data_IF_660155880074
#
_entry.id   IF_660155880074
#
_cell.length_a   1.000
_cell.length_b   1.000
_cell.length_c   1.000
_cell.angle_alpha   90.00
_cell.angle_beta   90.00
_cell.angle_gamma   90.00
#
_symmetry.space_group_name_H-M   'P 1'
#
loop_
_entity.id
_entity.type
_entity.pdbx_description
1 polymer ?
#
# COMPACT_ATOMS: atom_id res chain seq x y z
N UNK A 1 17.29 2.13 18.16
CA UNK A 1 18.51 2.41 17.63
C UNK A 1 19.34 3.28 19.17
N UNK A 2 19.00 4.17 19.65
CA UNK A 2 20.09 5.02 20.51
C UNK A 2 20.18 3.78 21.90
N UNK A 3 18.96 3.47 22.48
CA UNK A 3 18.85 2.64 23.49
C UNK A 3 19.77 1.27 22.79
N UNK A 4 19.92 0.68 22.00
CA UNK A 4 20.72 -0.11 21.58
C UNK A 4 22.52 0.17 21.79
N UNK A 5 22.67 1.54 21.20
CA UNK A 5 23.76 1.98 20.69
C UNK A 5 24.23 1.81 22.49
N UNK A 6 23.70 2.49 23.29
CA UNK A 6 23.75 2.84 24.66
C UNK A 6 23.87 1.53 25.70
N UNK A 7 23.21 0.63 25.42
CA UNK A 7 23.76 -1.11 25.75
C UNK A 7 25.12 -1.59 25.33
N UNK A 8 25.49 -1.50 23.96
CA UNK A 8 26.53 -1.79 23.34
C UNK A 8 27.80 -0.65 23.75
N UNK A 9 27.45 0.06 25.15
CA UNK A 9 28.78 1.12 25.44
C UNK A 9 29.40 2.02 24.57
N UNK A 10 28.01 2.54 23.87
CA UNK A 10 28.77 3.52 22.52
C UNK A 10 28.06 4.43 23.03
N UNK A 11 28.39 5.65 22.94
CA UNK A 11 28.66 7.18 23.17
C UNK A 11 27.92 7.25 21.80
N UNK A 12 26.44 8.40 22.47
CA UNK A 12 25.59 8.80 21.29
C UNK A 12 25.40 10.44 21.29
N UNK A 13 26.03 10.80 19.68
CA UNK A 13 26.14 11.88 19.48
C UNK A 13 24.79 12.67 18.98
N UNK A 14 23.54 12.99 19.78
CA UNK A 14 22.25 13.27 19.27
C UNK A 14 22.20 14.56 19.07
N UNK A 15 21.87 14.73 17.62
CA UNK A 15 21.17 15.93 17.05
C UNK A 15 20.02 15.88 16.40
N UNK A 16 19.18 17.00 17.29
CA UNK A 16 18.09 16.81 17.25
C UNK A 16 17.00 18.20 17.45
N UNK A 17 16.42 18.95 16.88
CA UNK A 17 15.85 20.35 17.09
C UNK A 17 16.58 20.73 16.65
N UNK A 18 16.86 21.93 17.94
CA UNK A 18 17.45 22.82 18.18
C UNK A 18 18.88 22.56 19.83
N UNK A 19 18.65 21.39 19.70
CA UNK A 19 19.69 20.56 21.13
C UNK A 19 20.75 19.82 19.78
N UNK A 20 21.90 19.95 20.21
CA UNK A 20 22.56 18.58 19.93
C UNK A 20 23.48 18.42 21.74
N UNK A 21 23.11 16.88 22.14
CA UNK A 21 23.54 16.17 23.38
C UNK A 21 24.49 15.44 22.97
N UNK A 22 25.55 15.05 23.60
CA UNK A 22 26.61 13.32 23.71
C UNK A 22 25.64 12.54 25.21
N UNK A 23 25.29 11.49 24.60
CA UNK A 23 24.50 10.73 25.69
C UNK A 23 25.44 9.66 26.16
N UNK A 24 26.32 9.65 27.27
CA UNK A 24 27.12 8.54 27.95
C UNK A 24 26.26 6.90 28.03
N UNK A 25 26.66 5.55 28.03
CA UNK A 25 26.15 4.90 28.34
C UNK A 25 25.70 4.67 29.56
N UNK A 26 26.27 5.03 30.83
CA UNK A 26 25.98 5.74 32.21
C UNK A 26 24.33 6.37 32.11
N UNK A 27 23.82 6.89 30.85
CA UNK A 27 23.08 7.64 31.13
C UNK A 27 23.02 9.63 31.50
N UNK A 28 24.26 9.63 31.44
CA UNK A 28 24.73 10.95 31.64
C UNK A 28 24.49 11.78 30.23
N UNK A 29 24.28 13.00 30.44
CA UNK A 29 24.49 13.95 29.09
C UNK A 29 25.08 15.12 29.16
N UNK A 30 25.80 15.68 27.72
CA UNK A 30 26.64 16.57 27.94
C UNK A 30 26.07 17.83 26.51
N UNK A 31 25.72 18.98 26.86
CA UNK A 31 25.18 19.71 25.32
C UNK A 31 26.60 20.29 25.04
N UNK A 32 26.07 20.52 23.75
CA UNK A 32 27.22 20.45 22.84
C UNK A 32 26.96 21.48 22.02
N UNK A 33 27.25 23.04 21.89
CA UNK A 33 26.31 24.37 21.81
C UNK A 33 27.46 24.68 20.64
N UNK A 34 29.18 24.40 20.28
CA UNK A 34 29.90 24.24 19.23
C UNK A 34 30.18 23.71 17.99
N UNK A 35 30.22 23.83 16.79
CA UNK A 35 30.34 22.96 15.73
C UNK A 35 31.89 22.55 15.51
N UNK A 36 32.89 23.03 16.42
CA UNK A 36 34.18 22.80 16.12
C UNK A 36 34.18 21.53 17.54
N UNK A 37 33.69 22.06 18.59
CA UNK A 37 33.20 20.57 19.49
C UNK A 37 32.26 19.35 18.78
N UNK A 38 31.26 19.76 18.37
CA UNK A 38 30.55 18.59 17.43
C UNK A 38 31.70 17.48 16.80
N UNK A 39 31.97 18.62 15.92
CA UNK A 39 33.34 17.88 15.06
C UNK A 39 34.23 16.43 15.59
N UNK A 40 34.92 17.36 16.52
CA UNK A 40 35.67 16.55 17.17
C UNK A 40 35.04 15.28 17.96
N UNK A 41 33.99 15.63 18.81
CA UNK A 41 33.50 14.65 19.36
C UNK A 41 32.82 13.38 17.96
N UNK A 42 31.82 14.02 16.97
CA UNK A 42 31.76 12.92 16.19
C UNK A 42 32.62 12.36 15.51
N UNK A 43 33.63 12.51 15.29
CA UNK A 43 35.62 11.67 14.99
C UNK A 43 35.92 10.92 16.01
N UNK A 44 35.22 10.66 16.99
CA UNK A 44 35.58 9.78 17.83
C UNK A 44 35.34 7.85 17.61
N UNK A 45 36.31 7.25 17.73
CA UNK A 45 36.15 5.93 16.91
C UNK A 45 34.79 4.93 17.93
N UNK A 46 34.25 5.43 19.09
CA UNK A 46 33.31 4.96 20.00
C UNK A 46 32.17 5.78 19.89
N UNK A 47 31.97 6.98 19.13
CA UNK A 47 30.81 7.66 19.10
C UNK A 47 29.88 7.13 17.55
N UNK A 48 28.59 7.31 17.99
CA UNK A 48 27.66 7.27 17.12
C UNK A 48 27.05 8.81 16.89
N UNK A 49 26.75 9.35 15.91
CA UNK A 49 25.97 10.17 15.67
C UNK A 49 24.53 10.06 15.22
N UNK A 50 23.31 10.45 15.78
CA UNK A 50 22.17 10.41 15.20
C UNK A 50 21.99 11.83 14.74
N UNK A 51 21.34 11.69 13.78
CA UNK A 51 20.65 13.29 13.23
C UNK A 51 19.54 12.85 12.87
N UNK A 52 18.57 13.74 13.94
CA UNK A 52 16.84 13.46 13.71
C UNK A 52 16.32 14.46 12.96
N UNK A 53 15.90 14.27 11.94
CA UNK A 53 15.09 15.65 11.00
C UNK A 53 15.87 16.65 11.13
N UNK A 54 16.18 16.93 10.43
CA UNK A 54 17.10 17.91 9.85
C UNK A 54 18.21 17.95 9.62
N UNK A 55 18.95 18.82 8.74
CA UNK A 55 20.08 18.64 7.61
C UNK A 55 20.96 18.57 8.83
N UNK A 56 21.97 17.83 8.14
CA UNK A 56 23.59 17.73 8.68
C UNK A 56 24.05 19.50 9.05
N UNK A 57 24.88 19.76 10.14
CA UNK A 57 25.63 20.85 10.52
C UNK A 57 27.30 20.96 9.84
N UNK A 58 27.22 19.48 9.59
CA UNK A 58 28.49 19.53 8.98
C UNK A 58 28.60 18.24 7.72
N UNK A 59 30.03 18.21 7.00
CA UNK A 59 30.03 17.77 5.83
C UNK A 59 30.83 15.92 6.71
N UNK A 60 30.04 15.08 5.70
CA UNK A 60 30.71 13.21 6.17
C UNK A 60 31.94 13.32 6.02
N UNK A 61 33.25 14.38 6.04
CA UNK A 61 34.21 13.66 5.76
C UNK A 61 35.19 13.56 6.96
N UNK A 62 34.27 12.06 7.48
CA UNK A 62 35.11 11.20 8.63
C UNK A 62 35.82 10.29 8.55
N UNK A 63 36.91 10.33 9.01
CA UNK A 63 38.18 9.18 9.36
C UNK A 63 37.14 8.17 9.93
N UNK A 64 36.79 8.39 11.22
CA UNK A 64 36.25 7.41 12.19
C UNK A 64 34.49 7.49 12.13
N UNK A 65 33.82 8.29 12.36
CA UNK A 65 32.72 8.46 12.70
C UNK A 65 31.55 8.00 12.24
N UNK A 66 30.77 7.56 12.61
CA UNK A 66 29.74 6.83 12.32
C UNK A 66 28.51 7.81 12.65
N UNK A 67 27.64 8.07 11.41
CA UNK A 67 26.67 8.66 11.10
C UNK A 67 25.47 8.01 10.77
N UNK A 68 24.27 8.35 11.34
CA UNK A 68 22.81 7.90 11.26
C UNK A 68 22.30 9.18 10.80
N UNK A 69 21.44 9.22 9.66
CA UNK A 69 20.07 10.16 9.48
C UNK A 69 18.63 9.38 9.77
N UNK A 70 17.92 9.94 10.71
CA UNK A 70 16.81 9.79 10.73
C UNK A 70 16.02 10.57 10.16
N UNK A 71 14.76 10.77 9.56
CA UNK A 71 13.97 11.80 9.15
C UNK A 71 13.07 10.88 7.96
N UNK A 72 11.87 12.19 7.75
CA UNK A 72 11.10 11.91 6.87
C UNK A 72 11.89 11.76 5.67
N UNK A 73 11.30 11.34 4.66
CA UNK A 73 12.23 10.95 3.25
C UNK A 73 12.25 12.37 2.14
N UNK A 74 12.33 13.86 2.95
CA UNK A 74 12.51 15.17 2.70
C UNK A 74 13.56 15.41 1.50
N UNK A 75 13.88 15.82 0.70
CA UNK A 75 15.08 15.93 -0.10
C UNK A 75 15.51 16.96 0.42
N UNK A 76 15.04 18.19 0.55
CA UNK A 76 15.32 19.47 1.46
C UNK A 76 16.37 18.93 2.71
N UNK A 77 16.16 17.84 3.72
CA UNK A 77 16.90 17.23 4.71
C UNK A 77 17.89 16.35 4.26
N UNK A 78 17.18 14.99 3.48
CA UNK A 78 18.50 14.06 3.24
C UNK A 78 19.23 14.08 2.14
N UNK A 79 19.28 15.23 0.90
CA UNK A 79 19.49 15.45 -0.01
C UNK A 79 20.82 15.42 -0.02
N UNK A 80 21.83 16.49 0.63
CA UNK A 80 23.13 16.51 0.87
C UNK A 80 23.59 14.91 1.55
N UNK A 81 23.00 14.94 2.63
CA UNK A 81 23.19 13.82 3.20
C UNK A 81 23.78 12.34 2.49
N UNK A 82 22.61 12.23 1.24
CA UNK A 82 22.25 11.16 0.65
C UNK A 82 23.55 11.02 -0.69
N UNK A 83 24.05 11.76 -0.84
CA UNK A 83 25.24 12.12 -1.67
C UNK A 83 26.56 11.60 -1.79
N UNK A 84 26.65 11.14 -0.23
CA UNK A 84 27.64 10.07 0.31
C UNK A 84 27.12 8.65 -0.30
N UNK A 85 27.90 8.19 0.26
CA UNK A 85 27.92 6.58 0.12
C UNK A 85 27.00 6.14 1.03
N UNK A 86 25.67 6.18 1.44
CA UNK A 86 25.16 5.70 2.46
C UNK A 86 23.88 4.61 2.08
N UNK A 87 23.95 3.89 3.24
CA UNK A 87 22.98 3.01 3.03
C UNK A 87 21.58 3.25 3.82
N UNK A 88 20.49 3.63 2.41
CA UNK A 88 19.23 3.94 2.71
C UNK A 88 18.45 3.06 3.28
N UNK A 89 17.60 3.00 4.63
CA UNK A 89 16.83 2.03 5.15
C UNK A 89 15.28 2.96 5.28
N UNK A 90 13.71 2.41 5.03
CA UNK A 90 12.88 2.42 5.31
C UNK A 90 12.12 1.84 6.67
N UNK A 91 11.36 2.49 7.17
CA UNK A 91 10.82 2.31 8.42
C UNK A 91 9.04 1.90 7.86
N UNK A 92 9.02 0.49 8.60
CA UNK A 92 7.65 0.28 7.95
C UNK A 92 6.83 0.87 9.07
N UNK A 93 5.40 0.81 8.36
CA UNK A 93 4.43 0.87 9.73
C UNK A 93 4.10 -0.41 9.96
N UNK A 94 3.15 -0.33 11.63
CA UNK A 94 2.92 -1.31 12.06
C UNK A 94 1.66 -2.10 11.28
N UNK A 95 1.97 -3.67 11.36
CA UNK A 95 0.70 -4.11 11.16
C UNK A 95 -0.40 -4.32 12.05
N UNK A 96 -1.39 -5.18 12.17
CA UNK A 96 -2.31 -5.46 13.19
C UNK A 96 -1.63 -6.09 14.79
N UNK A 97 -0.97 -7.23 14.05
CA UNK A 97 -0.75 -8.15 15.20
C UNK A 97 0.47 -7.19 15.76
N UNK A 98 1.07 -6.31 15.19
CA UNK A 98 2.56 -5.87 16.03
C UNK A 98 1.54 -4.60 16.96
N UNK A 99 0.29 -4.18 16.65
CA UNK A 99 -0.94 -3.36 17.59
C UNK A 99 -0.99 -4.11 18.51
N UNK A 100 -1.30 -5.02 18.17
CA UNK A 100 -2.07 -6.34 19.81
C UNK A 100 -0.69 -6.94 20.78
N UNK A 101 0.25 -7.09 20.09
CA UNK A 101 0.90 -7.41 20.78
C UNK A 101 2.10 -6.14 21.64
N UNK A 102 1.82 -5.40 21.09
CA UNK A 102 2.23 -4.01 22.21
C UNK A 102 1.42 -3.64 23.34
N UNK A 103 -0.02 -3.88 22.69
CA UNK A 103 -1.24 -3.45 23.24
C UNK A 103 -1.09 -4.66 24.78
N UNK A 104 -1.06 -5.70 24.34
CA UNK A 104 -0.82 -6.91 25.54
C UNK A 104 0.45 -6.86 25.93
N UNK A 105 1.16 -6.75 25.83
CA UNK A 105 2.99 -6.64 26.27
C UNK A 105 3.34 -5.37 27.41
N UNK A 106 3.01 -4.00 26.65
CA UNK A 106 3.17 -2.88 27.05
C UNK A 106 2.31 -1.76 27.74
N UNK A 107 0.87 -1.92 27.05
CA UNK A 107 0.07 -0.77 27.38
C UNK A 107 -0.82 -0.87 28.09
N UNK A 108 -1.66 -2.66 28.44
CA UNK A 108 -2.54 -3.23 28.71
C UNK A 108 -2.61 -2.61 29.91
N UNK A 109 -1.47 -2.61 30.78
CA UNK A 109 -0.97 -2.05 32.63
C UNK A 109 -0.56 -0.77 32.41
N UNK A 110 -0.78 0.58 31.46
CA UNK A 110 -0.15 1.34 31.75
C UNK A 110 -1.37 2.56 31.45
N UNK A 111 -2.60 1.57 30.38
CA UNK A 111 -3.10 2.67 29.81
C UNK A 111 -4.43 1.96 29.95
N UNK A 112 -4.93 1.52 30.99
CA UNK A 112 -6.26 0.57 31.74
C UNK A 112 -7.22 1.02 30.47
N UNK A 113 -7.65 2.32 30.05
CA UNK A 113 -8.29 2.80 29.59
C UNK A 113 -8.63 2.44 28.35
N UNK A 114 -7.70 2.05 27.52
CA UNK A 114 -8.03 1.78 26.32
C UNK A 114 -7.71 0.55 26.06
N UNK A 115 -9.11 0.02 25.12
CA UNK A 115 -9.47 -1.10 25.50
C UNK A 115 -8.65 -1.67 23.76
N UNK A 116 -8.49 -2.99 23.61
CA UNK A 116 -8.39 -3.61 22.10
C UNK A 116 -8.74 -3.15 20.75
N UNK A 117 -9.93 -2.76 20.93
CA UNK A 117 -11.13 -2.54 20.04
C UNK A 117 -10.63 -1.20 19.82
N UNK A 118 -10.64 -0.87 20.97
CA UNK A 118 -10.64 1.09 20.32
C UNK A 118 -9.02 1.09 19.42
N UNK A 119 -8.22 0.37 19.62
CA UNK A 119 -6.67 0.82 19.22
C UNK A 119 -7.47 0.14 17.65
N UNK A 120 -8.17 -0.94 17.48
CA UNK A 120 -8.46 -1.82 16.24
C UNK A 120 -9.07 -0.79 15.33
N UNK A 121 -10.37 0.30 15.86
CA UNK A 121 -11.27 0.73 15.29
C UNK A 121 -10.19 2.42 15.13
N UNK A 122 -8.91 2.28 15.67
CA UNK A 122 -8.11 3.75 15.29
C UNK A 122 -7.02 2.98 14.00
N UNK A 123 -6.68 1.71 14.26
CA UNK A 123 -5.93 1.18 13.29
C UNK A 123 -6.48 1.44 11.46
N UNK A 124 -8.06 0.67 12.17
CA UNK A 124 -8.95 1.16 10.83
C UNK A 124 -9.06 2.07 9.75
N UNK A 125 -9.30 3.30 10.90
CA UNK A 125 -9.28 5.00 10.53
C UNK A 125 -7.91 5.29 9.69
N UNK A 126 -6.64 5.33 10.41
CA UNK A 126 -5.71 6.08 10.37
C UNK A 126 -4.05 4.68 10.11
N UNK A 127 -4.53 3.46 10.14
CA UNK A 127 -3.00 2.77 9.27
C UNK A 127 -2.26 2.26 10.54
N UNK A 128 -0.92 1.55 9.93
CA UNK A 128 -0.17 1.69 11.45
C UNK A 128 0.65 2.30 12.24
N UNK A 129 -0.08 3.44 12.06
CA UNK A 129 1.15 4.88 12.74
C UNK A 129 1.17 4.32 14.21
N UNK A 130 1.73 4.17 14.90
CA UNK A 130 1.94 3.82 16.12
C UNK A 130 2.03 5.07 17.41
N UNK A 131 2.22 5.86 16.63
CA UNK A 131 2.37 7.03 17.41
C UNK A 131 0.70 7.69 17.32
N UNK A 132 -0.03 7.57 16.56
CA UNK A 132 -1.41 7.60 16.10
C UNK A 132 -2.60 7.01 17.09
N UNK A 133 -2.17 5.41 17.04
CA UNK A 133 -2.92 4.53 17.67
C UNK A 133 -2.61 4.33 19.21
N UNK A 134 -1.22 4.86 19.53
CA UNK A 134 -1.13 4.23 21.15
C UNK A 134 -1.38 6.05 21.21
N UNK A 135 -1.42 6.99 20.72
CA UNK A 135 -0.57 8.49 21.26
C UNK A 135 -1.67 9.52 21.46
N UNK A 136 -2.89 9.21 20.39
CA UNK A 136 -3.92 10.05 20.26
C UNK A 136 -5.23 9.42 20.39
N UNK A 137 -6.25 10.55 20.63
CA UNK A 137 -7.45 10.25 20.93
C UNK A 137 -8.20 9.74 19.53
N UNK A 138 -9.42 8.80 19.10
CA UNK A 138 -10.13 8.64 18.23
C UNK A 138 -10.82 9.69 17.56
N UNK A 139 -11.07 10.61 18.84
CA UNK A 139 -11.60 12.05 17.70
C UNK A 139 -10.81 12.79 17.03
N UNK A 140 -9.39 13.14 17.94
CA UNK A 140 -8.07 13.86 17.17
C UNK A 140 -7.80 13.21 16.03
N UNK A 141 -7.65 11.83 15.85
CA UNK A 141 -7.64 11.53 14.97
C UNK A 141 -8.49 11.23 13.31
N UNK A 142 -9.79 11.40 13.72
CA UNK A 142 -11.18 11.79 12.74
C UNK A 142 -10.83 12.86 11.61
N UNK A 143 -10.57 14.37 13.38
CA UNK A 143 -10.48 15.43 12.76
C UNK A 143 -9.63 15.75 11.74
N UNK A 144 -8.18 15.13 12.22
CA UNK A 144 -6.89 15.27 11.53
C UNK A 144 -6.81 15.09 9.98
N UNK A 145 -7.51 13.76 9.95
CA UNK A 145 -7.81 13.03 8.38
C UNK A 145 -8.85 14.21 8.22
N UNK A 146 -9.97 14.76 8.70
CA UNK A 146 -10.88 15.17 7.85
C UNK A 146 -10.29 16.74 7.26
N UNK A 147 -9.51 17.26 8.18
CA UNK A 147 -9.02 18.29 8.07
C UNK A 147 -7.70 18.18 6.61
N UNK A 148 -6.81 16.93 6.21
CA UNK A 148 -5.93 16.46 5.33
C UNK A 148 -6.80 16.67 4.06
N UNK A 149 -8.01 15.71 4.49
CA UNK A 149 -8.76 15.43 2.71
C UNK A 149 -9.41 16.90 2.78
N UNK A 150 -9.34 17.65 3.22
CA UNK A 150 -9.52 19.27 2.86
C UNK A 150 -8.50 19.65 1.43
N UNK A 151 -7.26 19.35 1.73
CA UNK A 151 -5.90 19.55 0.82
C UNK A 151 -5.55 18.73 0.03
N UNK A 152 -6.35 17.47 0.03
CA UNK A 152 -6.42 16.43 -0.94
C UNK A 152 -6.38 17.05 -2.74
N UNK A 153 -5.57 17.02 -3.17
CA UNK A 153 -5.50 17.56 -4.78
C UNK A 153 -4.66 16.46 -5.58
N UNK A 154 -4.37 17.78 -6.93
CA UNK A 154 -3.21 17.24 -7.93
C UNK A 154 -1.95 17.23 -7.21
N UNK A 155 -1.48 17.90 -6.16
CA UNK A 155 -0.23 18.36 -5.84
C UNK A 155 -0.09 16.79 -4.87
N UNK A 156 -1.15 16.64 -4.33
CA UNK A 156 -0.71 14.75 -3.50
C UNK A 156 -0.44 13.76 -4.65
N UNK A 157 -0.84 13.76 -5.90
CA UNK A 157 -0.43 12.95 -6.77
C UNK A 157 0.59 12.99 -7.70
N UNK A 158 0.91 14.27 -7.47
CA UNK A 158 2.24 14.56 -8.40
C UNK A 158 3.72 14.91 -7.65
N UNK A 159 3.16 15.58 -6.60
CA UNK A 159 4.73 15.56 -5.67
C UNK A 159 5.30 14.63 -5.05
N UNK A 160 4.71 13.30 -4.93
CA UNK A 160 5.78 12.12 -4.58
C UNK A 160 6.38 11.50 -5.62
N UNK A 161 6.20 12.05 -6.71
CA UNK A 161 7.32 11.27 -8.03
C UNK A 161 8.75 12.42 -8.47
N UNK A 162 8.70 13.00 -8.33
CA UNK A 162 9.75 14.94 -8.18
C UNK A 162 9.96 14.68 -6.41
N UNK A 163 11.19 13.95 -6.58
CA UNK A 163 12.16 14.01 -5.16
C UNK A 163 10.79 14.15 -3.89
N UNK A 164 10.46 13.17 -3.34
CA UNK A 164 9.75 13.05 -1.96
C UNK A 164 9.48 14.04 -1.67
N UNK A 165 8.79 15.24 -1.81
CA UNK A 165 8.47 16.53 -1.03
C UNK A 165 7.70 16.45 0.30
N UNK A 166 7.94 15.22 1.16
CA UNK A 166 6.65 15.17 1.95
C UNK A 166 6.87 15.70 3.02
N UNK A 167 6.21 17.34 3.61
CA UNK A 167 5.55 17.62 4.45
C UNK A 167 4.07 17.31 4.80
N UNK A 168 3.31 17.54 3.68
CA UNK A 168 1.76 17.85 3.65
C UNK A 168 0.85 16.84 3.65
N UNK A 169 1.05 15.50 2.90
CA UNK A 169 0.32 14.46 3.19
C UNK A 169 0.81 13.14 3.51
N UNK A 170 2.14 13.10 3.74
CA UNK A 170 3.29 12.09 3.86
C UNK A 170 2.88 11.38 5.83
N UNK A 171 2.03 11.18 6.18
CA UNK A 171 2.02 10.19 7.64
C UNK A 171 0.43 10.11 7.94
N UNK A 172 -0.25 11.03 7.29
CA UNK A 172 -2.19 10.89 8.09
C UNK A 172 -2.54 10.14 6.76
N UNK A 173 -2.38 10.38 5.72
CA UNK A 173 -3.33 10.07 4.44
C UNK A 173 -2.26 9.04 3.52
N UNK A 174 -1.33 9.11 3.39
CA UNK A 174 -0.02 8.65 2.10
C UNK A 174 0.60 7.88 3.50
N UNK A 175 0.99 6.46 3.17
CA UNK A 175 2.05 5.98 4.15
C UNK A 175 3.02 5.16 3.50
N UNK A 176 4.10 4.98 4.04
CA UNK A 176 5.27 4.12 3.56
C UNK A 176 5.58 3.10 3.92
N UNK A 177 5.30 1.90 2.88
CA UNK A 177 5.53 0.70 3.05
C UNK A 177 7.18 0.14 2.64
N UNK A 178 7.63 -0.78 2.94
CA UNK A 178 8.84 -1.57 2.69
C UNK A 178 8.90 -2.98 1.98
N UNK A 179 10.46 -3.27 1.30
CA UNK A 179 9.99 -4.72 0.88
C UNK A 179 10.48 -5.49 2.35
N UNK A 180 9.41 -5.45 3.05
CA UNK A 180 9.39 -6.33 4.50
C UNK A 180 8.71 -7.47 3.83
N UNK A 181 7.37 -7.27 3.08
CA UNK A 181 6.25 -8.67 3.11
C UNK A 181 7.09 -9.65 2.18
N UNK A 182 6.43 -10.44 2.20
CA UNK A 182 6.61 -11.74 1.25
C UNK A 182 5.73 -11.37 -0.18
N UNK A 183 5.79 -10.19 -0.85
CA UNK A 183 5.35 -10.19 -2.09
C UNK A 183 6.77 -11.03 -3.05
N UNK A 184 5.78 -12.12 -3.90
CA UNK A 184 6.97 -12.92 -4.55
C UNK A 184 6.93 -12.11 -5.96
N UNK A 185 7.46 -11.04 -5.91
CA UNK A 185 8.08 -10.62 -7.10
C UNK A 185 9.09 -11.27 -7.92
N UNK A 186 8.68 -12.38 -8.93
CA UNK A 186 10.09 -12.79 -9.12
C UNK A 186 11.61 -12.14 -9.61
N UNK A 187 12.73 -12.62 -8.45
CA UNK A 187 13.62 -11.32 -8.96
C UNK A 187 14.38 -11.66 -8.17
N UNK A 188 15.49 -11.34 -7.91
CA UNK A 188 16.37 -11.45 -6.90
C UNK A 188 16.00 -10.62 -5.68
N UNK A 189 15.99 -11.27 -4.46
CA UNK A 189 15.24 -10.93 -3.19
C UNK A 189 15.96 -9.72 -2.71
N UNK A 190 15.47 -8.24 -3.02
CA UNK A 190 16.14 -7.32 -2.72
C UNK A 190 16.43 -7.05 -0.64
N UNK A 191 17.37 -6.85 -0.40
CA UNK A 191 17.73 -6.62 1.23
C UNK A 191 16.86 -6.14 2.03
N UNK A 192 16.07 -6.61 2.60
CA UNK A 192 14.65 -6.23 3.18
C UNK A 192 15.16 -4.27 3.67
N UNK A 193 14.08 -3.74 3.85
CA UNK A 193 13.77 -2.10 4.16
C UNK A 193 14.82 -1.39 3.25
N UNK A 194 14.92 -1.73 2.07
CA UNK A 194 15.63 -1.03 0.76
C UNK A 194 14.92 -0.92 0.21
N UNK A 195 13.71 -0.62 -0.04
CA UNK A 195 12.70 0.13 -0.91
C UNK A 195 11.29 0.57 -0.35
N UNK A 196 10.70 1.51 -1.14
CA UNK A 196 9.80 2.67 -0.55
C UNK A 196 8.74 2.06 -1.32
N UNK A 197 7.55 1.94 -0.93
CA UNK A 197 5.98 2.16 -1.52
C UNK A 197 5.47 2.84 -0.96
N UNK A 198 4.46 3.67 -1.82
CA UNK A 198 3.44 4.71 -1.27
C UNK A 198 1.74 3.67 -1.71
N UNK A 199 0.95 3.94 -0.28
CA UNK A 199 -0.07 3.52 0.27
C UNK A 199 -0.62 4.44 0.79
N UNK A 200 -2.52 3.98 0.43
CA UNK A 200 -3.26 4.95 1.50
C UNK A 200 -3.29 4.43 3.03
N UNK A 201 -2.91 5.15 3.94
CA UNK A 201 -3.28 4.59 5.42
C UNK A 201 -4.33 3.86 5.65
N UNK A 202 -5.04 3.19 5.37
CA UNK A 202 -6.39 3.15 5.10
C UNK A 202 -7.64 2.94 4.07
N UNK A 203 -8.32 2.23 3.99
CA UNK A 203 -9.50 1.36 3.07
C UNK A 203 -10.12 3.36 3.04
N UNK A 204 -10.38 3.22 4.89
CA UNK A 204 -11.55 4.59 4.84
C UNK A 204 -10.96 5.72 4.03
N UNK A 205 -9.73 5.91 4.18
CA UNK A 205 -8.86 7.13 3.76
C UNK A 205 -9.15 6.86 1.90
N UNK A 206 -8.63 5.80 1.49
CA UNK A 206 -8.70 5.57 0.23
C UNK A 206 -9.83 5.92 -0.56
N UNK A 207 -11.20 5.37 0.00
CA UNK A 207 -12.13 6.28 -0.39
C UNK A 207 -12.30 7.26 -0.65
N UNK A 208 -12.46 7.78 0.74
CA UNK A 208 -12.22 9.31 0.60
C UNK A 208 -11.52 10.54 0.30
N UNK A 209 -10.22 9.54 -0.25
CA UNK A 209 -9.34 10.29 -1.10
C UNK A 209 -10.23 10.15 -2.66
N UNK A 210 -10.63 8.85 -2.89
CA UNK A 210 -11.03 8.61 -4.12
C UNK A 210 -12.08 9.93 -4.48
N UNK A 211 -13.38 10.22 -3.67
CA UNK A 211 -14.57 10.43 -3.66
C UNK A 211 -14.10 12.05 -4.21
N UNK A 212 -13.23 12.68 -3.05
CA UNK A 212 -12.86 14.34 -3.97
C UNK A 212 -12.06 14.40 -4.86
N UNK A 213 -10.99 13.29 -5.08
CA UNK A 213 -9.94 13.47 -6.65
C UNK A 213 -11.21 13.68 -7.72
N UNK A 214 -12.18 12.62 -7.77
CA UNK A 214 -13.07 12.31 -8.72
C UNK A 214 -14.33 13.56 -8.36
N UNK A 215 -14.64 14.18 -7.68
CA UNK A 215 -15.36 15.28 -7.39
C UNK A 215 -14.82 16.84 -8.04
N UNK A 216 -13.43 16.40 -7.80
CA UNK A 216 -12.75 18.36 -8.25
C UNK A 216 -11.71 17.84 -9.21
N UNK A 217 -11.15 16.87 -9.19
CA UNK A 217 -9.76 16.87 -9.86
C UNK A 217 -9.60 15.21 -10.94
N UNK A 218 -10.67 14.87 -11.82
CA UNK A 218 -10.91 13.75 -12.78
C UNK A 218 -9.94 13.54 -13.35
N UNK A 219 -9.59 14.63 -13.89
CA UNK A 219 -8.37 14.27 -15.31
C UNK A 219 -7.23 14.45 -14.76
N UNK A 220 -6.62 14.88 -13.75
CA UNK A 220 -5.91 14.53 -12.91
C UNK A 220 -5.50 13.30 -12.31
N UNK A 221 -6.64 12.24 -11.73
CA UNK A 221 -6.82 11.69 -11.30
C UNK A 221 -6.55 10.22 -12.37
N UNK A 222 -7.05 10.78 -13.46
CA UNK A 222 -6.92 9.43 -14.65
C UNK A 222 -5.63 9.62 -15.13
N UNK A 223 -4.78 10.86 -15.23
CA UNK A 223 -3.50 11.35 -15.60
C UNK A 223 -2.50 10.73 -14.84
N UNK A 224 -2.66 10.56 -13.76
CA UNK A 224 -1.70 10.33 -12.49
C UNK A 224 -2.22 8.32 -12.67
N UNK A 225 -3.00 8.00 -13.03
CA UNK A 225 -3.22 6.39 -12.76
C UNK A 225 -2.46 5.67 -14.31
N UNK A 226 -2.09 6.90 -15.39
CA UNK A 226 -1.92 6.33 -16.73
C UNK A 226 -0.54 6.51 -16.24
N UNK A 227 0.22 7.20 -15.71
CA UNK A 227 1.57 7.90 -15.64
C UNK A 227 2.47 7.18 -14.85
N UNK A 228 1.65 7.51 -13.31
CA UNK A 228 2.89 6.78 -12.35
C UNK A 228 2.93 5.46 -11.70
N UNK A 229 2.48 4.67 -12.83
CA UNK A 229 2.47 3.09 -12.87
C UNK A 229 3.82 2.89 -12.40
N UNK A 230 4.57 3.27 -13.31
CA UNK A 230 5.81 2.74 -14.04
C UNK A 230 7.05 3.29 -12.86
N UNK A 231 6.45 4.48 -12.01
CA UNK A 231 7.24 5.00 -11.08
C UNK A 231 7.43 4.28 -9.51
N UNK A 232 8.35 3.81 -9.30
CA UNK A 232 8.77 2.44 -8.32
C UNK A 232 8.04 2.37 -7.10
N UNK A 233 7.97 3.86 -6.52
CA UNK A 233 7.61 4.64 -5.14
C UNK A 233 6.07 5.03 -5.28
N UNK A 234 5.13 4.64 -6.57
CA UNK A 234 3.90 5.12 -6.83
C UNK A 234 3.27 4.66 -7.08
N UNK A 235 3.48 3.13 -8.06
CA UNK A 235 3.05 2.26 -8.77
C UNK A 235 2.12 1.17 -8.02
N UNK A 236 2.26 1.11 -6.25
CA UNK A 236 1.52 0.78 -5.77
C UNK A 236 0.25 1.46 -4.85
N UNK A 237 -0.09 2.72 -4.76
CA UNK A 237 -0.67 3.88 -4.69
C UNK A 237 -1.52 3.80 -6.01
N UNK A 238 -1.02 3.87 -7.36
CA UNK A 238 -1.84 3.83 -8.39
C UNK A 238 -2.82 2.82 -8.29
N UNK A 239 -2.24 1.62 -8.86
CA UNK A 239 -2.85 0.15 -8.44
C UNK A 239 -3.72 0.31 -7.41
N UNK A 240 -3.86 0.98 -6.54
CA UNK A 240 -5.25 1.47 -4.80
C UNK A 240 -6.14 1.82 -6.06
N UNK A 241 -5.56 2.98 -6.62
CA UNK A 241 -6.62 4.19 -6.86
C UNK A 241 -7.14 3.57 -8.32
N UNK A 242 -6.72 2.63 -9.48
CA UNK A 242 -6.95 1.71 -10.08
C UNK A 242 -7.97 0.87 -9.89
N UNK A 243 -7.68 0.13 -9.02
CA UNK A 243 -8.90 -1.13 -8.58
C UNK A 243 -10.08 0.00 -7.76
N UNK A 244 -9.74 1.08 -6.61
CA UNK A 244 -11.08 1.57 -6.53
C UNK A 244 -12.19 2.17 -7.62
N UNK A 245 -11.02 3.08 -8.47
CA UNK A 245 -12.12 3.49 -9.67
C UNK A 245 -12.18 2.00 -10.75
N UNK A 246 -11.72 1.39 -10.80
CA UNK A 246 -12.38 -0.12 -11.67
C UNK A 246 -13.59 -0.76 -10.93
N UNK A 247 -14.47 -0.87 -9.77
CA UNK A 247 -15.32 -1.20 -9.06
C UNK A 247 -16.07 -0.03 -9.33
N UNK A 248 -16.22 0.87 -8.90
CA UNK A 248 -17.02 2.21 -9.57
C UNK A 248 -17.78 2.10 -11.23
N UNK A 249 -16.47 2.19 -11.95
CA UNK A 249 -16.72 1.97 -13.22
C UNK A 249 -17.90 1.05 -13.47
N UNK A 250 -17.74 -0.13 -12.84
CA UNK A 250 -18.44 -1.67 -13.29
C UNK A 250 -19.53 -1.47 -12.55
N UNK A 251 -19.90 -1.12 -11.19
CA UNK A 251 -20.70 -0.90 -10.87
C UNK A 251 -21.89 0.00 -11.40
N UNK A 252 -21.59 1.22 -12.07
CA UNK A 252 -22.16 1.93 -12.87
C UNK A 252 -22.59 1.33 -14.28
N UNK A 253 -22.04 0.29 -14.61
CA UNK A 253 -22.18 -0.25 -15.84
C UNK A 253 -21.83 0.49 -16.98
N UNK A 254 -22.13 0.05 -18.03
CA UNK A 254 -21.84 0.11 -19.51
C UNK A 254 -21.63 -0.54 -20.38
N UNK A 255 -20.02 -0.29 -21.23
CA UNK A 255 -19.92 -1.42 -22.49
C UNK A 255 -18.53 -1.21 -22.70
N UNK A 256 -18.12 -2.49 -22.39
CA UNK A 256 -16.72 -2.40 -21.61
C UNK A 256 -15.93 -3.34 -22.96
N UNK A 257 -14.78 -2.84 -23.74
CA UNK A 257 -13.84 -4.02 -24.40
C UNK A 257 -13.21 -5.27 -23.97
N UNK A 258 -13.69 -6.36 -24.70
CA UNK A 258 -12.80 -7.56 -23.99
C UNK A 258 -12.33 -8.34 -24.96
N UNK A 259 -11.02 -9.20 -24.37
CA UNK A 259 -10.78 -10.50 -25.58
C UNK A 259 -10.04 -11.31 -24.75
N UNK A 260 -10.91 -12.22 -25.23
CA UNK A 260 -10.28 -14.09 -24.84
C UNK A 260 -9.20 -14.20 -24.93
N UNK A 261 -8.27 -14.72 -23.74
CA UNK A 261 -7.19 -14.73 -23.81
C UNK A 261 -6.70 -15.96 -23.96
N UNK A 262 -5.92 -16.56 -24.75
CA UNK A 262 -5.04 -17.71 -25.35
C UNK A 262 -3.79 -18.04 -24.39
N UNK A 263 -3.50 -19.41 -24.66
CA UNK A 263 -2.34 -19.97 -24.04
C UNK A 263 -1.26 -19.28 -24.86
N UNK A 264 -1.05 -19.68 -25.89
CA UNK A 264 0.13 -19.18 -26.66
C UNK A 264 0.24 -17.77 -26.95
N UNK A 265 -1.24 -16.55 -26.44
CA UNK A 265 -0.78 -15.00 -26.70
C UNK A 265 -1.04 -14.73 -28.17
N UNK A 266 -2.03 -15.40 -29.10
CA UNK A 266 -2.66 -15.03 -30.26
C UNK A 266 -3.60 -14.20 -29.78
N UNK A 267 -3.98 -12.76 -30.47
CA UNK A 267 -4.72 -11.81 -30.30
C UNK A 267 -5.79 -13.24 -30.51
N UNK A 268 -7.18 -13.33 -29.90
CA UNK A 268 -8.82 -13.94 -30.12
C UNK A 268 -9.52 -12.24 -30.62
N UNK A 269 -10.50 -12.25 -31.17
CA UNK A 269 -11.12 -10.93 -31.88
C UNK A 269 -11.83 -10.23 -30.02
N UNK A 270 -11.50 -8.99 -30.48
CA UNK A 270 -12.55 -8.07 -29.58
C UNK A 270 -13.79 -8.09 -29.95
N UNK A 271 -14.33 -8.30 -28.30
CA UNK A 271 -15.92 -8.11 -28.37
C UNK A 271 -16.34 -7.43 -27.37
N UNK A 272 -17.45 -7.04 -26.54
CA UNK A 272 -17.52 -6.32 -25.64
C UNK A 272 -18.58 -7.19 -24.44
N UNK A 273 -18.17 -6.52 -23.17
CA UNK A 273 -19.09 -6.86 -22.15
C UNK A 273 -19.83 -5.91 -21.88
N UNK A 274 -21.07 -5.89 -21.90
CA UNK A 274 -22.29 -4.94 -21.15
C UNK A 274 -22.47 -5.59 -19.63
N UNK A 275 -22.29 -4.19 -18.92
CA UNK A 275 -22.65 -4.22 -17.68
C UNK A 275 -23.87 -3.56 -17.68
N UNK A 276 -25.45 -3.79 -17.26
CA UNK A 276 -26.48 -2.85 -16.43
C UNK A 276 -25.91 -2.28 -15.00
N UNK A 277 -25.97 -1.50 -15.20
CA UNK A 277 -26.10 -0.45 -13.31
C UNK A 277 -26.41 -1.91 -12.53
N UNK A 278 -25.42 -1.34 -11.20
CA UNK A 278 -25.43 -2.42 -10.33
C UNK A 278 -25.01 -1.92 -8.76
N UNK A 279 -25.81 -2.77 -8.15
CA UNK A 279 -26.15 -2.45 -6.63
C UNK A 279 -24.63 -2.86 -6.04
N UNK A 280 -23.76 -1.69 -5.86
CA UNK A 280 -22.42 -2.58 -4.91
C UNK A 280 -22.77 -3.15 -3.24
N UNK A 281 -22.51 -4.24 -3.20
CA UNK A 281 -22.30 -4.83 -1.82
C UNK A 281 -21.46 -5.77 -1.33
N UNK A 282 -20.87 -5.83 -0.02
CA UNK A 282 -19.82 -6.10 0.16
C UNK A 282 -20.21 -7.83 1.17
N UNK A 283 -19.28 -8.49 1.19
CA UNK A 283 -19.32 -9.96 2.06
C UNK A 283 -17.98 -9.96 2.69
N UNK A 284 -18.44 -11.08 3.36
CA UNK A 284 -17.51 -11.61 4.24
C UNK A 284 -17.41 -12.77 4.33
N UNK A 285 -18.94 -13.95 3.98
CA UNK A 285 -19.13 -14.81 3.80
C UNK A 285 -19.67 -15.10 2.15
N UNK A 286 -19.37 -16.28 1.49
CA UNK A 286 -20.45 -16.74 0.50
C UNK A 286 -21.48 -17.26 0.74
N UNK A 287 -22.14 -16.81 1.87
CA UNK A 287 -23.41 -17.24 2.34
C UNK A 287 -24.10 -16.28 2.11
N UNK A 288 -23.67 -14.85 2.25
CA UNK A 288 -24.73 -13.68 2.55
C UNK A 288 -24.70 -12.92 1.02
N UNK A 289 -23.90 -13.93 0.02
CA UNK A 289 -24.46 -14.38 -1.49
C UNK A 289 -25.89 -14.82 -1.91
N UNK A 290 -25.40 -16.19 -1.37
CA UNK A 290 -26.47 -17.53 -1.48
C UNK A 290 -27.91 -16.95 -0.75
N UNK A 291 -28.00 -16.29 0.15
CA UNK A 291 -29.12 -15.56 0.92
C UNK A 291 -30.02 -14.72 -0.06
N UNK A 292 -29.65 -13.96 -1.17
CA UNK A 292 -30.07 -13.06 -1.91
C UNK A 292 -31.03 -13.73 -3.29
N UNK A 293 -30.87 -14.80 -3.88
CA UNK A 293 -31.14 -15.51 -4.44
C UNK A 293 -32.61 -14.84 -5.45
N UNK A 294 -33.34 -14.76 -4.64
CA UNK A 294 -34.51 -14.14 -5.41
C UNK A 294 -34.69 -12.78 -5.71
N UNK A 295 -33.60 -11.66 -5.60
CA UNK A 295 -34.16 -10.67 -5.34
C UNK A 295 -32.60 -9.98 -6.32
N UNK A 296 -31.80 -10.24 -6.85
CA UNK A 296 -30.00 -9.72 -7.00
C UNK A 296 -29.86 -10.31 -7.45
N UNK A 297 -30.40 -10.21 -9.09
CA UNK A 297 -29.37 -9.99 -10.64
C UNK A 297 -28.69 -9.26 -10.57
N UNK A 298 -28.70 -7.96 -9.79
CA UNK A 298 -27.90 -6.93 -10.95
C UNK A 298 -26.89 -6.39 -9.40
N UNK A 299 -26.32 -7.18 -9.11
CA UNK A 299 -25.48 -6.96 -8.16
C UNK A 299 -24.29 -6.99 -8.09
N UNK A 300 -22.98 -6.07 -7.31
CA UNK A 300 -21.62 -6.27 -7.70
C UNK A 300 -21.37 -6.45 -6.02
N UNK A 301 -20.45 -8.01 -6.06
CA UNK A 301 -19.91 -8.53 -4.59
C UNK A 301 -18.75 -7.60 -4.94
N UNK A 302 -17.92 -7.50 -3.46
CA UNK A 302 -16.66 -7.22 -3.53
C UNK A 302 -16.58 -8.18 -1.95
N UNK A 303 -15.46 -8.58 -1.83
CA UNK A 303 -14.89 -9.42 -0.71
C UNK A 303 -14.48 -7.98 0.06
N UNK A 304 -14.48 -8.72 1.62
CA UNK A 304 -13.82 -7.96 2.29
C UNK A 304 -12.88 -8.72 2.64
N UNK A 305 -12.83 -10.17 2.58
CA UNK A 305 -11.90 -10.69 3.51
C UNK A 305 -10.64 -11.42 2.15
N UNK A 306 -8.97 -11.31 2.65
CA UNK A 306 -8.14 -11.68 1.97
C UNK A 306 -8.42 -13.29 1.81
N UNK A 307 -9.54 -13.87 2.34
CA UNK A 307 -9.33 -15.39 1.64
C UNK A 307 -9.91 -15.49 0.35
N UNK A 308 -10.32 -14.26 -0.09
CA UNK A 308 -10.85 -14.57 -1.77
C UNK A 308 -10.03 -13.86 -2.83
N UNK A 309 -8.52 -14.18 -2.21
CA UNK A 309 -7.54 -13.12 -3.30
C UNK A 309 -7.14 -14.02 -4.69
N UNK A 310 -8.15 -14.49 -5.14
CA UNK A 310 -8.35 -14.66 -6.76
C UNK A 310 -9.38 -13.39 -6.90
N UNK A 311 -9.82 -13.39 -6.74
CA UNK A 311 -11.09 -11.69 -7.23
C UNK A 311 -11.04 -10.90 -6.19
N UNK A 312 -11.03 -9.76 -7.46
CA UNK A 312 -11.36 -8.09 -6.17
C UNK A 312 -13.09 -8.06 -6.53
N UNK A 313 -13.73 -8.79 -6.87
CA UNK A 313 -14.92 -9.03 -7.07
C UNK A 313 -16.14 -9.52 -8.10
N UNK A 314 -17.27 -10.12 -8.06
CA UNK A 314 -17.66 -11.14 -8.40
C UNK A 314 -19.27 -10.23 -8.69
N UNK A 315 -19.76 -10.76 -9.98
CA UNK A 315 -21.13 -10.55 -10.68
C UNK A 315 -21.77 -11.76 -11.23
N UNK A 316 -23.45 -11.79 -10.75
CA UNK A 316 -24.29 -13.10 -10.94
C UNK A 316 -24.24 -13.65 -12.12
N UNK A 317 -24.24 -14.56 -13.12
CA UNK A 317 -23.61 -15.38 -12.67
C UNK A 317 -22.09 -15.74 -13.76
N UNK A 318 -21.32 -16.40 -12.44
CA UNK A 318 -20.08 -16.53 -12.96
C UNK A 318 -18.78 -15.64 -14.12
N UNK A 319 -19.43 -14.00 -13.37
CA UNK A 319 -18.42 -13.77 -14.01
C UNK A 319 -17.17 -13.19 -12.71
N UNK A 320 -16.23 -13.22 -12.63
CA UNK A 320 -14.91 -12.94 -11.73
C UNK A 320 -14.32 -11.86 -12.08
N UNK A 321 -13.85 -10.96 -11.39
CA UNK A 321 -12.91 -9.84 -11.71
C UNK A 321 -11.55 -10.09 -10.95
N UNK A 322 -10.56 -9.69 -11.76
CA UNK A 322 -9.33 -9.41 -10.81
C UNK A 322 -8.62 -8.05 -11.74
N UNK A 323 -8.63 -7.23 -10.60
CA UNK A 323 -7.89 -5.73 -11.29
C UNK A 323 -6.90 -5.65 -11.01
N UNK A 324 -6.25 -5.65 -12.25
CA UNK A 324 -4.48 -5.46 -12.50
C UNK A 324 -3.98 -4.62 -13.28
N UNK A 325 -2.69 -4.17 -12.41
CA UNK A 325 -1.59 -2.92 -13.35
C UNK A 325 -0.95 -3.57 -14.18
N UNK A 326 -0.62 -4.79 -13.41
CA UNK A 326 0.89 -5.66 -13.95
C UNK A 326 0.79 -6.59 -15.31
N UNK A 327 1.56 -6.77 -15.63
CA UNK A 327 1.76 -7.51 -17.02
C UNK A 327 1.66 -8.89 -17.09
N UNK A 328 1.71 -9.04 -16.11
CA UNK A 328 1.37 -10.78 -15.22
C UNK A 328 0.71 -10.80 -13.91
N UNK A 329 -0.26 -11.89 -13.77
CA UNK A 329 -1.09 -12.12 -12.40
C UNK A 329 -1.96 -13.20 -12.46
N UNK A 330 -1.33 -13.94 -11.25
CA UNK A 330 -1.38 -15.59 -11.18
C UNK A 330 -2.62 -15.05 -10.74
N UNK A 331 -3.65 -16.66 -10.72
CA UNK A 331 -4.90 -17.01 -10.25
C UNK A 331 -4.62 -17.81 -9.16
N UNK A 332 -4.77 -17.18 -8.05
CA UNK A 332 -4.44 -18.22 -6.54
C UNK A 332 -5.41 -19.22 -6.75
N UNK A 333 -5.12 -20.59 -6.40
CA UNK A 333 -6.44 -21.19 -6.21
C UNK A 333 -7.55 -21.49 -5.05
N UNK A 334 -6.69 -21.39 -3.99
CA UNK A 334 -7.38 -21.18 -2.86
C UNK A 334 -8.86 -20.18 -2.56
N UNK A 335 -8.46 -19.52 -3.33
CA UNK A 335 -9.64 -18.21 -3.34
C UNK A 335 -10.83 -18.61 -3.94
N UNK A 336 -10.20 -19.38 -5.15
CA UNK A 336 -11.00 -20.03 -6.33
C UNK A 336 -11.68 -21.02 -5.72
N UNK A 337 -11.05 -21.91 -4.87
CA UNK A 337 -11.94 -23.19 -4.31
C UNK A 337 -13.01 -22.20 -2.74
N UNK A 338 -12.53 -21.16 -2.14
CA UNK A 338 -13.63 -20.40 -1.45
C UNK A 338 -14.99 -19.99 -2.08
N UNK A 339 -14.93 -19.29 -3.45
CA UNK A 339 -16.12 -19.26 -3.94
C UNK A 339 -16.74 -20.16 -5.02
N UNK A 340 -16.38 -21.21 -4.55
CA UNK A 340 -17.07 -22.11 -5.82
C UNK A 340 -18.56 -22.63 -5.36
N UNK A 341 -19.26 -22.39 -3.87
CA UNK A 341 -20.42 -22.67 -3.35
C UNK A 341 -21.35 -21.73 -4.42
N UNK A 342 -20.40 -20.40 -4.67
CA UNK A 342 -21.51 -19.39 -5.81
C UNK A 342 -21.22 -19.61 -7.04
N UNK A 343 -20.61 -20.18 -7.31
CA UNK A 343 -20.57 -20.45 -8.94
C UNK A 343 -21.90 -21.71 -9.33
N UNK A 344 -22.04 -21.58 -10.69
CA UNK A 344 -23.51 -22.30 -11.74
C UNK A 344 -22.89 -23.49 -12.13
N UNK A 345 -22.79 -24.49 -11.94
CA UNK A 345 -21.94 -25.60 -12.74
C UNK A 345 -22.52 -25.84 -13.83
N UNK A 346 -23.62 -25.36 -14.02
CA UNK A 346 -24.09 -25.51 -15.24
C UNK A 346 -23.35 -24.68 -16.80
N UNK A 347 -22.64 -23.75 -16.07
CA UNK A 347 -22.47 -22.51 -16.86
C UNK A 347 -21.35 -22.34 -17.25
N UNK A 348 -19.96 -22.12 -17.99
CA UNK A 348 -18.71 -21.80 -18.29
C UNK A 348 -18.47 -20.37 -17.49
N UNK A 349 -17.63 -19.95 -16.66
CA UNK A 349 -17.06 -19.40 -16.24
C UNK A 349 -15.74 -17.68 -16.57
N UNK A 350 -16.34 -16.96 -16.75
CA UNK A 350 -15.58 -16.13 -17.34
C UNK A 350 -14.83 -15.03 -16.38
N UNK A 351 -13.77 -15.61 -16.12
CA UNK A 351 -12.71 -14.56 -15.52
C UNK A 351 -12.15 -13.40 -16.00
N UNK A 352 -12.33 -12.32 -15.87
CA UNK A 352 -12.04 -10.88 -16.24
C UNK A 352 -10.65 -10.32 -15.79
N UNK A 353 -9.82 -10.38 -15.83
CA UNK A 353 -8.21 -9.71 -15.81
C UNK A 353 -9.02 -8.21 -16.28
N UNK A 354 -9.53 -7.12 -15.28
CA UNK A 354 -9.38 -5.48 -15.13
C UNK A 354 -8.24 -4.75 -15.50
N UNK A 355 -8.00 -3.90 -16.78
CA UNK A 355 -7.03 -3.69 -17.06
C UNK A 355 -7.26 -2.10 -17.61
N UNK A 356 -6.19 -1.70 -17.26
CA UNK A 356 -5.80 -0.04 -18.18
C UNK A 356 -5.50 0.02 -19.55
N UNK A 357 -6.19 0.96 -20.21
CA UNK A 357 -5.85 0.43 -21.83
C UNK A 357 -4.43 0.23 -22.46
N UNK A 358 -3.33 0.56 -21.83
CA UNK A 358 -2.14 0.43 -22.40
C UNK A 358 -1.84 -1.00 -22.02
N UNK A 359 -2.02 -1.64 -20.83
CA UNK A 359 -1.96 -3.18 -20.70
C UNK A 359 -2.69 -3.94 -21.31
N UNK A 360 -3.92 -3.50 -21.36
CA UNK A 360 -5.15 -4.10 -22.13
C UNK A 360 -4.25 -4.80 -23.51
N UNK A 361 -3.73 -3.30 -24.05
CA UNK A 361 -3.26 -3.83 -25.69
C UNK A 361 -2.26 -5.20 -25.44
N UNK A 362 -1.13 -4.99 -24.53
CA UNK A 362 -0.23 -6.02 -24.77
C UNK A 362 -0.47 -7.76 -23.45
N UNK A 363 -1.97 -7.05 -22.91
CA UNK A 363 -2.46 -8.66 -22.09
C UNK A 363 -2.75 -9.26 -22.82
N UNK A 364 -2.17 -10.87 -23.55
CA UNK A 364 -2.76 -11.30 -24.35
C UNK A 364 -2.38 -13.13 -24.21
N UNK A 365 -2.02 -13.46 -23.17
CA UNK A 365 -1.67 -14.74 -22.34
C UNK A 365 -2.45 -15.20 -21.34
N UNK A 366 -3.35 -16.17 -21.31
CA UNK A 366 -3.75 -17.04 -20.46
C UNK A 366 -2.22 -16.88 -19.23
N UNK A 367 -3.05 -16.07 -18.23
CA UNK A 367 -2.33 -16.42 -16.44
C UNK A 367 -2.18 -17.95 -16.04
N UNK A 368 -1.67 -17.92 -15.50
CA UNK A 368 -1.33 -19.38 -14.33
C UNK A 368 -1.74 -19.27 -13.26
N UNK A 369 -2.26 -20.30 -13.40
CA UNK A 369 -3.00 -20.80 -11.97
C UNK A 369 -2.07 -21.33 -10.58
N UNK A 370 -1.90 -20.83 -9.16
CA UNK A 370 -0.73 -20.53 -8.48
C UNK A 370 -1.25 -21.43 -7.21
N UNK A 371 -0.70 -22.13 -6.19
CA UNK A 371 -1.23 -22.65 -5.46
C UNK A 371 0.06 -22.41 -4.40
N UNK A 372 -0.40 -22.51 -2.50
CA UNK A 372 0.36 -22.59 -1.70
C UNK A 372 0.90 -23.34 -1.58
N UNK A 373 2.07 -23.72 -1.49
CA UNK A 373 3.36 -24.99 -1.53
C UNK A 373 3.99 -25.14 -2.68
N UNK A 374 4.73 -26.54 -2.03
CA UNK A 374 5.46 -27.30 -3.40
C UNK A 374 4.54 -28.12 -3.61
N UNK A 375 3.97 -27.78 -5.59
CA UNK A 375 3.30 -29.10 -5.84
C UNK A 375 2.22 -28.25 -7.07
N UNK A 376 2.21 -28.10 -8.75
CA UNK A 376 1.08 -27.53 -9.11
C UNK A 376 -0.20 -28.81 -9.30
N UNK A 377 -0.70 -29.14 -8.10
CA UNK A 377 -1.97 -29.89 -8.50
C UNK A 377 -3.29 -28.61 -8.94
N UNK A 378 -3.80 -28.50 -9.88
CA UNK A 378 -4.73 -28.00 -10.00
C UNK A 378 -6.37 -28.76 -10.25
N UNK A 379 -7.02 -28.57 -9.50
CA UNK A 379 -8.51 -28.84 -9.89
C UNK A 379 -9.08 -28.72 -10.68
N UNK A 380 -9.61 -30.09 -11.76
CA UNK A 380 -9.91 -30.38 -12.93
C UNK A 380 -11.61 -29.15 -13.04
N UNK A 381 -11.97 -29.09 -12.86
CA UNK A 381 -13.06 -28.30 -12.93
C UNK A 381 -12.58 -26.24 -13.19
N UNK A 382 -11.62 -26.29 -12.37
CA UNK A 382 -10.36 -25.10 -12.82
C UNK A 382 -10.25 -24.92 -13.96
N UNK A 383 -9.92 -26.18 -15.02
CA UNK A 383 -8.90 -26.39 -15.65
C UNK A 383 -10.02 -26.23 -17.02
N UNK A 384 -11.11 -26.76 -17.02
CA UNK A 384 -12.11 -27.37 -17.80
C UNK A 384 -13.51 -26.05 -18.12
N UNK A 385 -13.60 -25.08 -16.82
CA UNK A 385 -14.59 -24.34 -16.84
C UNK A 385 -14.42 -23.26 -16.64
N UNK A 386 -13.27 -22.37 -16.52
CA UNK A 386 -13.20 -21.38 -16.75
C UNK A 386 -12.52 -20.78 -17.89
N UNK A 387 -12.95 -20.08 -18.50
CA UNK A 387 -12.33 -18.78 -19.56
C UNK A 387 -11.82 -17.35 -18.96
N UNK A 388 -10.26 -17.38 -19.33
CA UNK A 388 -9.79 -15.75 -19.35
C UNK A 388 -10.16 -14.71 -19.99
N UNK A 389 -10.57 -13.80 -19.69
CA UNK A 389 -10.41 -12.24 -20.68
C UNK A 389 -9.70 -11.43 -19.91
N UNK A 390 -9.31 -10.39 -21.00
CA UNK A 390 -8.48 -9.18 -20.68
C UNK A 390 -9.97 -8.14 -20.82
N UNK A 391 -10.55 -7.19 -19.92
CA UNK A 391 -11.06 -6.70 -19.60
C UNK A 391 -10.83 -4.75 -19.68
N UNK A 392 -10.97 -3.90 -20.90
CA UNK A 392 -10.43 -3.07 -20.84
C UNK A 392 -11.37 -1.74 -20.17
N UNK A 393 -10.78 -0.91 -19.13
CA UNK A 393 -11.17 0.15 -18.62
C UNK A 393 -10.31 1.38 -19.40
N UNK A 394 -10.64 2.20 -20.15
CA UNK A 394 -10.83 3.33 -21.01
C UNK A 394 -11.12 4.85 -20.43
N UNK A 395 -10.03 5.47 -19.78
CA UNK A 395 -11.06 6.91 -18.63
C UNK A 395 -11.09 7.44 -19.41
N UNK A 396 -10.91 7.52 -20.92
CA UNK A 396 -11.42 8.68 -21.72
C UNK A 396 -13.02 8.14 -22.16
N UNK A 397 -13.18 7.11 -22.03
CA UNK A 397 -14.60 6.80 -22.62
C UNK A 397 -15.85 6.42 -21.49
N UNK A 398 -14.79 5.87 -20.43
CA UNK A 398 -15.77 5.82 -18.65
C UNK A 398 -16.19 6.90 -18.02
N UNK A 399 -17.46 7.38 -18.55
CA UNK A 399 -17.92 8.24 -17.17
C UNK A 399 -17.85 7.79 -16.03
N UNK A 400 -16.89 7.99 -14.65
CA UNK A 400 -17.42 8.06 -13.52
C UNK A 400 -17.30 9.22 -12.31
#
# INVERSE_FOLDING_TARGET
MLIVLLKENKKVLLDYEAVTVLIYPSGDTEYVSDKVQYRQIAEEQDVWCIIDGKRDQLGHDFSNGKLIMVSLPKKSIIGDFAKQWCVKLYMPIWNEFEVEDCWKNVYCEKVPSESLESLKVKFKLCGGIPRLIFGESLLYIKLAIKQELTSVGPGMLCNQSNDFSGDEYTHKLIHMRTNLEETEVEGEKADPYTSCFCFFGSDYIAYKCLKRLKEKYKEDLCTFIETARDIPEMGSLCGQLFELVSHEILCQGGTFPVRKLTDDGSLGPETTLTLESLEEMFFDDISEIKGNTSQGQNKYYRPISKIFESIDSYVRYNKLFQVTVAKSHGIKQEGLRAIKGILKDSCRISFYFVLPKDIFETYTKKQKYENKGEGIRIDGWIKGDIDQYALCIDFNKCLF
#
